data_IF_635067264693
#
_entry.id   IF_635067264693
#
_cell.length_a   1.000
_cell.length_b   1.000
_cell.length_c   1.000
_cell.angle_alpha   90.00
_cell.angle_beta   90.00
_cell.angle_gamma   90.00
#
_symmetry.space_group_name_H-M   'P 1'
#
loop_
_entity.id
_entity.type
_entity.pdbx_description
1 polymer ?
#
# COMPACT_ATOMS: atom_id res chain seq x y z
N UNK A 1 5.56 44.54 -15.45
CA UNK A 1 6.05 42.95 -16.31
C UNK A 1 5.03 41.98 -15.15
N UNK A 2 4.90 40.94 -16.78
CA UNK A 2 3.70 40.36 -16.98
C UNK A 2 4.42 39.00 -15.95
N UNK A 3 4.34 37.76 -14.76
CA UNK A 3 5.17 36.93 -14.33
C UNK A 3 3.95 35.94 -14.93
N UNK A 4 4.17 34.85 -15.84
CA UNK A 4 3.21 33.67 -16.17
C UNK A 4 2.93 33.12 -15.02
N UNK A 5 1.54 32.64 -15.30
CA UNK A 5 0.62 31.39 -14.50
C UNK A 5 1.10 30.57 -15.10
N UNK A 6 2.16 29.70 -15.51
CA UNK A 6 2.02 28.36 -15.44
C UNK A 6 1.41 27.11 -15.10
N UNK A 7 0.01 26.81 -15.35
CA UNK A 7 -0.40 25.63 -14.75
C UNK A 7 0.50 24.33 -14.75
N UNK A 8 0.75 23.98 -13.88
CA UNK A 8 1.50 22.48 -13.90
C UNK A 8 0.93 21.55 -14.60
N UNK A 9 1.09 20.81 -15.88
CA UNK A 9 0.72 19.80 -16.53
C UNK A 9 0.44 18.67 -16.14
N UNK A 10 -0.15 17.67 -15.67
CA UNK A 10 -0.27 16.18 -14.68
C UNK A 10 1.07 15.38 -15.82
N UNK A 11 1.39 15.65 -16.43
CA UNK A 11 2.96 15.01 -17.26
C UNK A 11 3.90 14.81 -16.68
N UNK A 12 4.40 16.29 -15.37
CA UNK A 12 5.51 16.44 -15.22
C UNK A 12 6.34 16.05 -13.70
N UNK A 13 5.35 15.16 -13.52
CA UNK A 13 6.05 14.39 -11.94
C UNK A 13 6.00 12.49 -12.46
N UNK A 14 6.80 12.59 -13.28
CA UNK A 14 7.98 11.02 -13.13
C UNK A 14 9.06 11.35 -12.20
N UNK A 15 8.54 11.22 -11.03
CA UNK A 15 9.40 11.03 -10.08
C UNK A 15 10.50 9.61 -10.83
N UNK A 16 11.31 10.00 -11.29
CA UNK A 16 12.36 8.50 -11.36
C UNK A 16 12.59 7.87 -10.09
N UNK A 17 11.62 6.99 -10.00
CA UNK A 17 11.27 5.82 -9.39
C UNK A 17 11.37 4.82 -10.46
N UNK A 18 12.54 3.69 -10.26
CA UNK A 18 13.12 2.53 -11.50
C UNK A 18 11.78 2.10 -11.93
N UNK A 19 11.28 1.84 -13.03
CA UNK A 19 10.34 0.79 -13.57
C UNK A 19 10.92 -0.43 -14.04
N UNK A 20 12.27 -0.38 -13.70
CA UNK A 20 13.03 -1.47 -13.56
C UNK A 20 12.29 -2.81 -12.68
N UNK A 21 12.20 -2.18 -11.00
CA UNK A 21 12.21 -2.62 -9.95
C UNK A 21 10.65 -3.26 -9.81
N UNK A 22 9.83 -2.79 -10.07
CA UNK A 22 8.31 -3.07 -10.54
C UNK A 22 8.00 -4.26 -11.13
N UNK A 23 8.53 -4.37 -12.43
CA UNK A 23 8.61 -5.38 -13.34
C UNK A 23 9.00 -6.48 -13.12
N UNK A 24 10.14 -6.69 -12.54
CA UNK A 24 11.34 -7.30 -11.66
C UNK A 24 10.73 -8.39 -10.79
N UNK A 25 10.03 -7.53 -9.51
CA UNK A 25 9.03 -7.50 -8.47
C UNK A 25 7.78 -8.18 -9.03
N UNK A 26 7.01 -8.14 -10.03
CA UNK A 26 6.08 -8.81 -10.38
C UNK A 26 5.87 -9.92 -10.91
N UNK A 27 7.27 -10.09 -11.82
CA UNK A 27 7.80 -11.63 -12.23
C UNK A 27 8.19 -12.05 -11.54
N UNK A 28 9.07 -11.97 -9.96
CA UNK A 28 9.48 -12.82 -9.56
C UNK A 28 8.47 -13.41 -8.82
N UNK A 29 6.99 -12.32 -8.27
CA UNK A 29 5.48 -12.95 -6.93
C UNK A 29 4.99 -14.13 -8.23
N UNK A 30 4.76 -14.00 -9.62
CA UNK A 30 4.72 -14.77 -10.96
C UNK A 30 5.27 -16.11 -10.67
N UNK A 31 6.51 -15.45 -10.22
CA UNK A 31 7.25 -17.42 -10.42
C UNK A 31 7.37 -18.15 -8.95
N UNK A 32 6.65 -17.20 -8.30
CA UNK A 32 6.57 -17.32 -6.89
C UNK A 32 5.42 -18.13 -6.58
N UNK A 33 4.27 -17.88 -7.71
CA UNK A 33 3.21 -18.17 -7.21
C UNK A 33 3.21 -19.46 -8.24
N UNK A 34 3.69 -20.08 -9.14
CA UNK A 34 3.50 -21.11 -10.32
C UNK A 34 4.40 -21.93 -9.56
N UNK A 35 5.72 -21.99 -8.45
CA UNK A 35 5.85 -22.66 -7.94
C UNK A 35 5.18 -22.96 -6.52
N UNK A 36 4.40 -22.56 -6.15
CA UNK A 36 3.60 -22.73 -4.84
C UNK A 36 2.77 -23.61 -5.58
N UNK A 37 1.96 -23.45 -6.65
CA UNK A 37 0.88 -24.12 -7.65
C UNK A 37 1.58 -25.28 -7.75
N UNK A 38 2.76 -26.01 -8.53
CA UNK A 38 3.56 -27.20 -8.31
C UNK A 38 3.99 -27.80 -7.61
N UNK A 39 4.71 -27.14 -6.12
CA UNK A 39 5.54 -27.60 -4.97
C UNK A 39 4.58 -27.66 -3.41
N UNK A 40 3.13 -26.99 -3.51
CA UNK A 40 2.55 -26.98 -2.74
C UNK A 40 3.34 -25.80 -1.36
N UNK A 41 2.46 -26.21 -0.76
CA UNK A 41 3.18 -25.50 1.08
C UNK A 41 4.39 -24.87 1.54
N UNK A 42 5.42 -26.28 0.61
CA UNK A 42 6.80 -25.86 0.63
C UNK A 42 7.29 -25.02 -0.14
N UNK A 43 6.46 -24.42 -0.79
CA UNK A 43 7.21 -23.33 -1.59
C UNK A 43 6.97 -22.06 -1.76
N UNK A 44 5.71 -21.78 -0.25
CA UNK A 44 5.22 -20.88 0.60
C UNK A 44 6.05 -20.14 1.17
N UNK A 45 7.59 -20.51 1.40
CA UNK A 45 8.59 -19.57 2.10
C UNK A 45 8.57 -18.63 1.23
N UNK A 46 9.17 -19.08 -0.13
CA UNK A 46 9.87 -18.16 -0.79
C UNK A 46 8.53 -16.83 -1.56
N UNK A 47 7.26 -17.31 -1.70
CA UNK A 47 6.34 -16.13 -1.60
C UNK A 47 6.20 -15.71 -0.44
N UNK A 48 6.48 -15.88 0.81
CA UNK A 48 6.64 -14.81 1.94
C UNK A 48 7.70 -14.03 1.79
N UNK A 49 8.55 -14.07 1.60
CA UNK A 49 10.15 -13.76 1.53
C UNK A 49 10.03 -12.65 0.66
N UNK A 50 9.56 -12.67 -1.10
CA UNK A 50 9.39 -11.76 -1.50
C UNK A 50 8.23 -10.92 -1.30
N UNK A 51 7.07 -10.76 -0.70
CA UNK A 51 5.98 -9.90 -0.22
C UNK A 51 5.60 -9.76 0.93
N UNK A 52 5.71 -10.06 2.37
CA UNK A 52 5.55 -9.79 3.30
C UNK A 52 5.48 -8.44 4.09
N UNK A 53 6.51 -7.96 3.73
CA UNK A 53 7.23 -6.81 3.60
C UNK A 53 5.92 -5.35 3.27
N UNK A 54 5.88 -5.75 2.13
CA UNK A 54 5.17 -5.02 0.90
C UNK A 54 3.76 -5.15 1.68
N UNK A 55 3.37 -6.44 1.71
CA UNK A 55 1.91 -6.94 2.12
C UNK A 55 1.88 -6.46 3.80
N UNK A 56 2.36 -6.48 4.68
CA UNK A 56 2.13 -5.67 6.06
C UNK A 56 2.63 -4.48 5.78
N UNK A 57 3.17 -3.38 5.45
CA UNK A 57 3.39 -1.89 4.63
C UNK A 57 1.75 -1.67 4.19
N UNK A 58 1.16 -2.63 3.29
CA UNK A 58 0.24 -1.64 2.79
C UNK A 58 -1.12 -2.09 3.70
N UNK A 59 -1.28 -3.74 4.37
CA UNK A 59 -2.44 -3.94 5.58
C UNK A 59 -1.93 -2.70 6.65
N UNK A 60 -1.23 -2.39 6.73
CA UNK A 60 -1.06 -1.34 7.99
C UNK A 60 -1.54 0.22 7.35
N UNK A 61 -1.82 0.48 6.29
CA UNK A 61 -2.60 1.31 6.05
C UNK A 61 -4.27 1.66 6.26
N UNK A 62 -4.54 0.28 6.27
CA UNK A 62 -5.90 -0.56 7.01
C UNK A 62 -6.43 -0.64 8.00
N UNK A 63 -5.55 -0.95 8.84
CA UNK A 63 -5.47 -1.40 10.08
C UNK A 63 -4.79 -0.63 11.31
N UNK A 64 -4.06 0.16 10.28
CA UNK A 64 -3.57 1.22 11.72
C UNK A 64 -2.72 0.67 12.64
N UNK A 65 -2.31 -0.25 13.17
CA UNK A 65 -1.66 -1.50 14.03
C UNK A 65 -0.80 -2.31 13.03
N UNK A 66 0.42 -2.50 13.66
CA UNK A 66 1.36 -3.44 13.00
C UNK A 66 1.11 -4.97 13.44
N UNK A 67 0.68 -5.48 14.98
CA UNK A 67 0.37 -6.45 14.78
C UNK A 67 -1.16 -7.36 13.65
N UNK A 68 -1.98 -6.68 13.88
CA UNK A 68 -3.45 -6.46 13.35
C UNK A 68 -3.44 -6.85 11.51
N UNK A 69 -1.66 -6.30 11.05
CA UNK A 69 -1.21 -5.93 9.76
C UNK A 69 -0.65 -7.12 9.36
N UNK A 70 0.12 -7.78 10.04
CA UNK A 70 0.98 -9.39 10.17
C UNK A 70 0.05 -10.26 10.06
N UNK A 71 -1.41 -10.32 11.11
CA UNK A 71 -2.62 -10.88 11.28
C UNK A 71 -2.91 -10.88 9.43
N UNK A 72 -2.95 -10.15 8.72
CA UNK A 72 -3.65 -10.22 7.87
C UNK A 72 -3.07 -10.63 7.06
N UNK A 73 -1.62 -10.54 6.71
CA UNK A 73 -0.92 -11.13 5.98
C UNK A 73 -0.76 -12.63 6.39
N UNK A 74 -0.46 -13.27 7.08
CA UNK A 74 -0.89 -14.68 7.65
C UNK A 74 -1.96 -15.25 7.41
N UNK A 75 -3.16 -14.61 7.39
CA UNK A 75 -4.39 -15.00 6.94
C UNK A 75 -4.35 -15.32 5.36
N UNK A 76 -4.03 -14.00 5.05
CA UNK A 76 -3.95 -14.02 3.52
C UNK A 76 -3.30 -15.34 2.77
N UNK A 77 -1.77 -15.33 3.23
CA UNK A 77 -1.09 -16.74 3.00
C UNK A 77 -1.80 -18.04 3.35
N UNK A 78 -2.09 -18.13 4.26
CA UNK A 78 -3.06 -19.43 4.66
C UNK A 78 -3.89 -19.53 3.48
N UNK A 79 -4.85 -18.51 3.61
CA UNK A 79 -6.02 -18.94 2.22
C UNK A 79 -4.97 -19.34 1.21
N UNK A 80 -4.25 -18.72 0.34
CA UNK A 80 -3.06 -18.90 -0.72
C UNK A 80 -2.98 -20.16 -0.50
N UNK A 81 -2.47 -20.67 0.67
CA UNK A 81 -1.99 -21.98 0.42
C UNK A 81 -2.58 -23.17 0.54
N UNK A 82 -3.95 -22.97 0.90
CA UNK A 82 -5.15 -23.62 0.83
C UNK A 82 -6.00 -24.03 -0.22
N UNK A 83 -5.03 -23.01 -1.37
CA UNK A 83 -6.11 -22.87 -3.14
C UNK A 83 -4.71 -22.47 -3.63
N UNK A 84 -3.04 -23.09 -3.78
CA UNK A 84 -2.55 -21.94 -4.03
C UNK A 84 -2.29 -22.38 -6.49
N UNK A 85 -3.37 -22.86 -6.61
CA UNK A 85 -3.95 -22.51 -8.04
C UNK A 85 -4.65 -21.11 -8.28
N UNK A 86 -5.17 -20.82 -7.77
CA UNK A 86 -5.53 -19.51 -8.18
C UNK A 86 -4.68 -18.03 -8.02
N UNK A 87 -3.65 -18.46 -7.36
CA UNK A 87 -2.91 -17.30 -7.18
C UNK A 87 -2.14 -17.39 -9.18
N UNK A 88 -1.83 -18.89 -9.21
CA UNK A 88 -1.36 -19.40 -10.25
C UNK A 88 -1.83 -18.48 -11.75
N UNK A 89 -3.52 -18.70 -11.49
CA UNK A 89 -4.04 -18.38 -12.50
C UNK A 89 -4.43 -17.10 -12.46
N UNK A 90 -4.12 -16.33 -11.83
CA UNK A 90 -4.92 -14.75 -11.31
C UNK A 90 -4.06 -13.62 -12.92
N UNK A 91 -4.27 -13.34 -13.13
CA UNK A 91 -3.91 -12.63 -14.51
C UNK A 91 -2.65 -11.58 -14.07
N UNK A 92 -2.95 -10.97 -12.83
CA UNK A 92 -1.83 -10.37 -12.16
C UNK A 92 -2.03 -10.68 -10.63
N UNK A 93 -0.85 -11.65 -10.46
CA UNK A 93 -1.10 -12.19 -8.87
C UNK A 93 -0.38 -11.23 -7.68
N UNK A 94 0.25 -10.26 -7.94
CA UNK A 94 0.19 -9.22 -6.88
C UNK A 94 -0.85 -8.47 -6.56
N UNK A 95 -1.84 -8.17 -7.70
CA UNK A 95 -2.84 -7.67 -7.33
C UNK A 95 -4.10 -8.37 -6.68
N UNK A 96 -3.87 -9.67 -7.32
CA UNK A 96 -4.73 -10.77 -6.29
C UNK A 96 -4.19 -11.12 -4.75
N UNK A 97 -2.91 -10.97 -4.69
CA UNK A 97 -2.48 -10.90 -2.96
C UNK A 97 -2.93 -10.07 -2.29
N UNK A 98 -2.94 -8.78 -2.76
CA UNK A 98 -3.50 -7.24 -2.14
C UNK A 98 -4.66 -7.12 -1.54
N UNK A 99 -5.47 -7.96 -2.45
CA UNK A 99 -7.20 -8.05 -2.83
C UNK A 99 -7.22 -9.21 -1.53
N UNK A 100 -6.45 -9.64 -1.34
CA UNK A 100 -7.04 -11.59 -0.47
C UNK A 100 -6.64 -10.19 0.77
N UNK A 101 -5.53 -9.69 1.17
CA UNK A 101 -4.72 -9.55 2.01
C UNK A 101 -5.71 -8.25 2.44
N UNK A 102 -6.05 -7.51 1.41
CA UNK A 102 -7.19 -6.10 2.03
C UNK A 102 -8.26 -6.63 2.77
N UNK A 103 -8.89 -8.08 1.89
CA UNK A 103 -10.33 -8.04 2.42
C UNK A 103 -10.18 -9.02 4.32
N UNK A 104 -8.95 -9.50 4.33
CA UNK A 104 -8.79 -10.19 5.44
C UNK A 104 -8.18 -8.92 6.63
N UNK A 105 -7.18 -7.98 6.26
CA UNK A 105 -6.86 -6.67 7.10
C UNK A 105 -8.33 -5.66 7.57
N UNK A 106 -9.64 -5.69 6.29
CA UNK A 106 -10.86 -5.14 6.83
C UNK A 106 -11.56 -6.29 7.98
N UNK A 107 -11.46 -7.67 7.39
CA UNK A 107 -12.20 -8.52 8.65
C UNK A 107 -11.72 -8.37 9.73
N UNK A 108 -10.22 -8.04 10.20
CA UNK A 108 -9.77 -7.81 11.25
C UNK A 108 -10.33 -6.20 12.00
N UNK A 109 -10.22 -5.67 11.39
CA UNK A 109 -10.79 -4.21 11.57
C UNK A 109 -12.20 -4.04 11.89
N UNK A 110 -13.06 -5.00 11.37
CA UNK A 110 -14.35 -4.86 11.76
C UNK A 110 -14.73 -5.91 12.46
N UNK A 111 -14.02 -6.86 13.20
CA UNK A 111 -14.24 -7.41 14.37
C UNK A 111 -14.00 -6.54 15.38
N UNK A 112 -12.78 -5.98 15.61
CA UNK A 112 -12.73 -5.52 16.40
C UNK A 112 -13.39 -3.77 16.54
N UNK A 113 -13.89 -3.24 15.68
CA UNK A 113 -14.54 -2.23 16.09
C UNK A 113 -15.30 -1.95 17.49
N UNK A 114 -15.93 -3.34 17.97
CA UNK A 114 -16.82 -2.76 19.18
C UNK A 114 -15.70 -2.63 20.33
N UNK A 115 -14.60 -2.91 20.43
CA UNK A 115 -13.39 -2.97 21.27
C UNK A 115 -12.43 -1.50 21.55
N UNK A 116 -12.83 -0.75 20.19
CA UNK A 116 -11.33 0.13 19.91
C UNK A 116 -11.88 1.28 20.53
N UNK A 117 -12.83 1.53 21.85
CA UNK A 117 -12.70 2.83 22.15
C UNK A 117 -11.52 3.45 23.53
N UNK A 118 -10.53 2.65 23.45
CA UNK A 118 -9.05 3.09 23.91
C UNK A 118 -7.86 3.16 23.72
N UNK A 119 -7.71 2.44 22.08
CA UNK A 119 -6.31 1.93 21.78
C UNK A 119 -5.84 3.17 20.85
N UNK A 120 -4.56 3.88 21.33
CA UNK A 120 -4.10 4.73 20.45
C UNK A 120 -3.55 4.01 19.35
N UNK A 121 -3.07 4.86 17.76
CA UNK A 121 -2.53 3.97 16.83
C UNK A 121 -1.18 3.64 17.28
N UNK A 122 -0.74 2.48 17.11
CA UNK A 122 0.99 2.72 16.93
C UNK A 122 1.37 3.29 16.12
N UNK A 123 2.62 4.24 16.51
CA UNK A 123 3.73 4.51 16.03
C UNK A 123 4.59 3.86 15.31
N UNK A 124 4.67 2.60 15.63
CA UNK A 124 5.76 1.59 15.23
C UNK A 124 5.58 1.25 13.77
N UNK A 125 4.48 1.26 13.08
CA UNK A 125 3.74 0.62 11.75
C UNK A 125 4.53 0.87 10.85
N UNK A 126 5.79 1.58 10.28
CA UNK A 126 6.71 2.09 9.35
C UNK A 126 7.97 1.58 9.70
N UNK A 127 8.61 0.88 10.70
CA UNK A 127 10.07 0.92 11.34
C UNK A 127 10.90 -0.39 9.90
N UNK A 128 10.60 -0.02 8.79
CA UNK A 128 11.36 -0.60 8.15
C UNK A 128 12.61 0.14 7.69
N UNK A 129 13.37 0.75 8.90
CA UNK A 129 14.45 1.59 8.47
C UNK A 129 15.24 2.08 7.07
N UNK A 130 14.41 3.13 6.85
CA UNK A 130 15.83 3.24 5.35
C UNK A 130 16.93 3.84 5.80
N UNK A 131 18.29 3.66 4.92
CA UNK A 131 19.36 4.05 4.93
C UNK A 131 18.98 5.89 5.61
N UNK A 132 20.42 6.23 6.56
CA UNK A 132 20.79 7.95 7.65
C UNK A 132 20.20 8.81 6.29
N UNK A 133 19.43 9.53 6.78
CA UNK A 133 19.47 11.14 6.19
C UNK A 133 18.21 10.89 5.32
N UNK A 134 17.30 9.88 4.90
CA UNK A 134 15.98 10.20 4.30
C UNK A 134 14.53 9.95 5.42
N UNK A 135 14.70 9.21 6.54
CA UNK A 135 14.05 9.17 7.46
C UNK A 135 13.26 9.56 7.91
N UNK A 136 13.57 11.38 8.06
CA UNK A 136 12.29 12.46 8.25
C UNK A 136 11.26 12.54 7.43
N UNK A 137 12.41 12.68 6.28
CA UNK A 137 10.86 12.97 5.10
C UNK A 137 9.93 11.53 5.22
N UNK A 138 10.58 10.34 5.00
CA UNK A 138 9.25 9.16 5.08
C UNK A 138 8.52 9.13 6.53
N UNK A 139 9.17 9.93 7.64
CA UNK A 139 8.78 10.22 8.90
C UNK A 139 7.65 10.86 8.41
N UNK A 140 7.31 12.32 7.86
CA UNK A 140 6.77 13.25 7.44
C UNK A 140 5.82 12.59 6.99
N UNK A 141 5.95 11.96 5.39
CA UNK A 141 4.80 11.43 4.65
C UNK A 141 3.81 10.59 5.16
N UNK A 142 4.75 9.42 6.11
CA UNK A 142 3.78 8.44 6.90
C UNK A 142 2.40 9.06 7.83
N UNK A 143 3.19 10.29 8.90
CA UNK A 143 2.34 11.18 9.74
C UNK A 143 1.47 11.74 8.67
N UNK A 144 1.94 12.12 7.12
CA UNK A 144 0.45 13.09 6.51
C UNK A 144 -0.58 11.44 5.86
N UNK A 145 0.20 10.59 5.32
CA UNK A 145 -0.87 9.52 5.33
C UNK A 145 -2.13 9.17 6.65
N UNK A 146 -1.43 9.06 7.69
CA UNK A 146 -2.20 8.80 8.61
C UNK A 146 -3.30 9.81 9.16
N UNK A 147 -3.41 11.24 8.62
CA UNK A 147 -4.39 12.24 8.97
C UNK A 147 -5.24 12.20 7.54
N UNK A 148 -5.06 11.33 6.67
CA UNK A 148 -5.68 10.83 5.52
C UNK A 148 -6.85 9.93 5.48
N UNK A 149 -8.20 10.34 5.60
CA UNK A 149 -8.91 8.70 5.74
C UNK A 149 -8.52 7.65 4.72
N UNK A 150 -8.90 6.32 5.45
CA UNK A 150 -8.28 4.56 4.93
C UNK A 150 -8.27 4.62 3.74
N UNK A 151 -9.77 4.71 3.23
CA UNK A 151 -10.14 4.30 1.82
C UNK A 151 -9.07 5.79 0.80
N UNK A 152 -8.79 7.08 1.45
CA UNK A 152 -7.93 7.82 0.52
C UNK A 152 -6.39 7.28 0.81
N UNK A 153 -5.57 7.31 1.90
CA UNK A 153 -4.30 6.83 1.96
C UNK A 153 -4.22 5.08 1.29
N UNK A 154 -5.33 4.66 1.28
CA UNK A 154 -5.28 3.11 0.35
C UNK A 154 -5.02 3.62 -1.02
N UNK A 155 -5.41 4.39 -1.23
CA UNK A 155 -5.45 4.34 -3.50
C UNK A 155 -3.98 5.29 -3.14
N UNK A 156 -3.50 6.07 -2.37
CA UNK A 156 -2.26 6.55 -2.61
C UNK A 156 -1.34 5.49 -2.28
N UNK A 157 -1.15 4.66 -1.61
CA UNK A 157 -0.15 3.36 -1.59
C UNK A 157 -0.31 2.83 -2.44
N UNK A 158 -1.27 2.16 -3.21
CA UNK A 158 -1.74 1.01 -4.61
C UNK A 158 -0.92 2.35 -5.51
N UNK A 159 -1.01 2.96 -5.67
CA UNK A 159 -0.54 3.79 -7.35
C UNK A 159 0.80 4.39 -7.03
N UNK A 160 1.08 4.44 -5.79
CA UNK A 160 2.79 5.38 -5.53
C UNK A 160 3.57 3.89 -5.09
N UNK A 161 3.30 3.53 -4.02
CA UNK A 161 4.47 2.49 -3.33
C UNK A 161 4.29 0.80 -4.36
N UNK A 162 2.39 0.35 -4.58
CA UNK A 162 2.42 -0.73 -5.63
C UNK A 162 2.69 -0.22 -7.03
N UNK A 163 2.94 0.92 -7.19
CA UNK A 163 2.79 1.39 -8.94
C UNK A 163 1.75 0.88 -9.52
N UNK A 164 0.08 0.07 -9.14
CA UNK A 164 -0.81 -0.30 -9.49
C UNK A 164 -1.27 1.23 -10.67
N UNK A 165 -2.15 0.62 -11.86
CA UNK A 165 -2.65 1.47 -12.72
C UNK A 165 -4.44 1.73 -11.68
N UNK A 166 -4.97 2.41 -12.36
CA UNK A 166 -6.31 2.83 -11.82
C UNK A 166 -6.93 1.61 -11.99
N UNK A 167 -7.30 1.07 -13.42
CA UNK A 167 -7.99 -0.30 -13.70
C UNK A 167 -7.45 -1.13 -12.43
N UNK A 168 -5.97 -0.93 -12.47
CA UNK A 168 -5.75 -2.66 -11.06
C UNK A 168 -6.58 -1.95 -9.72
N UNK A 169 -6.41 -0.49 -9.27
CA UNK A 169 -6.89 -0.47 -8.31
C UNK A 169 -8.11 -0.67 -8.12
N UNK A 170 -8.79 -0.41 -8.80
CA UNK A 170 -10.57 -0.05 -9.42
C UNK A 170 -11.02 -1.89 -8.51
N UNK A 171 -10.27 -2.72 -9.44
CA UNK A 171 -10.08 -4.55 -9.24
C UNK A 171 -9.75 -4.55 -7.32
N UNK A 172 -8.87 -3.95 -7.29
CA UNK A 172 -8.41 -4.57 -5.66
C UNK A 172 -9.67 -3.33 -5.14
N UNK A 173 -10.13 -2.54 -5.10
CA UNK A 173 -11.06 -2.04 -4.12
C UNK A 173 -12.44 -2.36 -4.57
N UNK A 174 -13.09 -3.16 -5.50
CA UNK A 174 -14.13 -3.18 -5.91
C UNK A 174 -14.84 -2.00 -6.39
N UNK A 175 -14.25 -1.27 -7.47
CA UNK A 175 -15.04 0.16 -7.56
C UNK A 175 -14.03 0.43 -9.41
N UNK A 176 -15.04 1.94 -9.58
CA UNK A 176 -14.27 1.83 -11.30
C UNK A 176 -13.23 2.63 -11.19
N UNK A 177 -12.34 2.64 -12.80
CA UNK A 177 -11.22 3.18 -12.40
C UNK A 177 -11.37 4.59 -12.11
N UNK A 178 -12.65 5.15 -12.54
CA UNK A 178 -12.56 6.66 -12.40
C UNK A 178 -12.78 6.75 -11.18
N UNK A 179 -13.34 6.34 -10.01
CA UNK A 179 -13.71 6.57 -9.09
C UNK A 179 -12.69 6.36 -8.28
N UNK A 180 -11.24 5.06 -8.15
CA UNK A 180 -9.76 5.15 -8.08
C UNK A 180 -9.06 6.72 -8.34
N UNK A 181 -9.23 7.13 -9.40
CA UNK A 181 -8.56 8.30 -10.06
C UNK A 181 -9.41 9.08 -9.19
N UNK A 182 -10.45 9.38 -9.10
CA UNK A 182 -10.59 10.49 -8.37
C UNK A 182 -10.90 10.84 -6.96
N UNK A 183 -10.48 9.62 -6.29
CA UNK A 183 -9.87 9.74 -4.71
C UNK A 183 -8.75 9.75 -4.64
N UNK A 184 -7.58 9.70 -5.53
CA UNK A 184 -6.52 9.69 -5.67
C UNK A 184 -6.32 11.12 -5.67
N UNK A 185 -6.83 11.35 -6.69
CA UNK A 185 -6.37 13.19 -6.86
C UNK A 185 -6.98 14.11 -5.44
N UNK A 186 -8.39 13.66 -4.31
CA UNK A 186 -8.83 14.41 -3.33
C UNK A 186 -7.33 13.56 -2.73
N UNK A 187 -7.08 12.85 -2.61
CA UNK A 187 -5.64 12.50 -1.28
C UNK A 187 -4.89 13.03 -1.08
N UNK A 188 -4.22 13.16 -2.93
CA UNK A 188 -2.82 13.84 -3.05
C UNK A 188 -3.23 15.98 -2.70
N UNK A 189 -4.47 16.30 -2.79
CA UNK A 189 -4.75 17.78 -2.04
C UNK A 189 -4.62 17.73 -0.65
N UNK A 190 -5.12 17.01 0.23
CA UNK A 190 -4.74 16.81 1.33
C UNK A 190 -3.67 16.69 1.83
N UNK A 191 -2.84 15.39 0.94
CA UNK A 191 -1.72 15.36 1.53
C UNK A 191 -1.21 16.53 1.23
N UNK A 192 -0.70 17.15 -0.29
CA UNK A 192 -0.01 18.26 -0.13
C UNK A 192 -0.29 19.63 1.41
N UNK A 193 -1.98 19.72 1.48
CA UNK A 193 -2.23 20.44 2.38
C UNK A 193 -1.62 20.35 3.71
N UNK A 194 -1.83 18.83 4.27
CA UNK A 194 -0.96 18.70 5.12
C UNK A 194 0.62 18.36 5.74
N UNK A 195 1.32 18.53 4.24
CA UNK A 195 2.46 18.29 4.33
C UNK A 195 3.38 19.94 4.29
N UNK A 196 2.01 21.08 3.73
CA UNK A 196 2.50 22.40 4.23
C UNK A 196 2.92 22.60 5.52
N UNK A 197 1.18 22.31 6.22
CA UNK A 197 1.58 22.69 7.36
C UNK A 197 2.32 22.16 8.47
N UNK A 198 2.73 20.85 8.19
CA UNK A 198 4.20 20.36 8.96
C UNK A 198 5.12 21.43 8.54
N UNK A 199 5.72 21.49 7.77
CA UNK A 199 6.89 21.98 7.11
C UNK A 199 6.85 23.12 7.58
N UNK A 200 5.77 24.30 7.47
CA UNK A 200 5.75 25.24 8.04
C UNK A 200 5.72 25.57 9.54
N UNK A 201 5.48 24.02 10.62
CA UNK A 201 5.81 24.13 12.15
C UNK A 201 7.32 23.61 12.42
N UNK A 202 7.68 22.93 11.40
CA UNK A 202 9.16 22.68 11.58
C UNK A 202 10.07 24.08 10.98
N UNK A 203 9.49 25.15 10.39
CA UNK A 203 10.44 26.12 10.01
C UNK A 203 10.35 27.55 11.15
N UNK A 204 8.80 27.12 12.22
CA UNK A 204 8.99 28.53 12.90
C UNK A 204 9.32 27.59 14.48
N UNK A 205 10.09 26.44 14.30
CA UNK A 205 10.33 25.70 16.08
C UNK A 205 11.89 25.94 15.81
#
# INVERSE_FOLDING_TARGET
>A
MRFFKTKPTPDSVKTVVDTHDSTEFADRVRFCAERLAEQGVSALGGLYDATASRLVRYASTLTRQRDDAEDAVQAALVRIALRPGLLARARYPWAYLLKITRNEALNIVRRRRPMRSLTRPDARIWSDAPPHGQEEIHQLVRLALRKLPSTQAEVVVLKIWEEMTFAEIGEILGQSPNTAASRYRYALQKLSQHLHAVVEEVRHA
#
